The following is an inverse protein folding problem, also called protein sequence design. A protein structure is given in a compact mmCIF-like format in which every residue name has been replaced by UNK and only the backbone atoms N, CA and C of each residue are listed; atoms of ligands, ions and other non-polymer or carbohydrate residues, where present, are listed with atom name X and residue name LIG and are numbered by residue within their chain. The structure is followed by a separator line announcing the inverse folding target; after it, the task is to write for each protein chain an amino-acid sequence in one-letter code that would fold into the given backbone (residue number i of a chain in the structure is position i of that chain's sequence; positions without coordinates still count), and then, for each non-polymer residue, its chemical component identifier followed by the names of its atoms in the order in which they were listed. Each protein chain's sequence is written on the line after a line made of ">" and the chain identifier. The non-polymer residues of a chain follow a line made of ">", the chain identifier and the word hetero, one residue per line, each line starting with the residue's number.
data_IF_216100535700
#
_entry.id   IF_216100535700
#
_cell.length_a   1.000
_cell.length_b   1.000
_cell.length_c   1.000
_cell.angle_alpha   90.00
_cell.angle_beta   90.00
_cell.angle_gamma   90.00
#
_symmetry.space_group_name_H-M   'P 1'
#
loop_
_entity.id
_entity.type
_entity.pdbx_description
1 polymer ?
#
# COMPACT_ATOMS: atom_id res chain seq x y z
N UNK A 1 47.18 10.83 34.96
CA UNK A 1 46.33 12.42 34.66
C UNK A 1 46.42 12.03 33.12
N UNK A 2 47.06 11.80 31.71
CA UNK A 2 47.31 12.29 30.72
C UNK A 2 46.41 10.25 30.24
N UNK A 3 46.24 9.46 30.67
CA UNK A 3 45.54 8.07 30.46
C UNK A 3 44.16 8.21 30.19
N UNK A 4 43.77 9.29 31.37
CA UNK A 4 42.01 9.79 31.46
C UNK A 4 41.89 10.63 30.56
N UNK A 5 42.44 11.14 29.47
CA UNK A 5 42.15 12.29 28.90
C UNK A 5 42.06 11.44 27.32
N UNK A 6 42.90 10.65 27.36
CA UNK A 6 43.42 10.23 25.97
C UNK A 6 42.29 9.18 25.78
N UNK A 7 41.58 8.51 26.63
CA UNK A 7 40.19 7.52 27.22
C UNK A 7 38.97 8.52 26.45
N UNK A 8 39.30 9.52 27.30
CA UNK A 8 38.17 10.09 26.88
C UNK A 8 37.86 10.80 25.20
N UNK A 9 38.96 11.00 24.67
CA UNK A 9 39.40 11.73 23.16
C UNK A 9 39.15 10.19 22.16
N UNK A 10 39.20 8.97 22.67
CA UNK A 10 39.05 7.96 21.92
C UNK A 10 37.64 7.32 21.88
N UNK A 11 36.83 7.47 23.11
CA UNK A 11 35.49 7.33 23.78
C UNK A 11 34.44 8.54 22.24
N UNK A 12 34.95 9.80 22.52
CA UNK A 12 34.31 10.75 22.02
C UNK A 12 34.36 11.03 20.38
N UNK A 13 35.41 10.14 20.03
CA UNK A 13 36.18 9.93 18.80
C UNK A 13 35.08 9.10 18.23
N UNK A 14 34.95 7.68 18.96
CA UNK A 14 33.40 6.65 18.57
C UNK A 14 32.44 6.56 18.99
N UNK A 15 32.39 7.65 19.60
CA UNK A 15 30.25 8.63 19.59
C UNK A 15 30.37 9.68 18.52
N UNK A 16 31.57 10.12 18.00
CA UNK A 16 31.12 11.20 16.72
C UNK A 16 31.52 9.96 15.32
N UNK A 17 31.46 8.52 15.78
CA UNK A 17 30.86 7.94 14.50
C UNK A 17 30.01 8.82 13.81
N UNK A 18 29.47 9.40 12.89
CA UNK A 18 28.48 10.19 12.35
C UNK A 18 27.43 9.32 12.30
N UNK A 19 26.45 9.95 13.13
CA UNK A 19 24.81 9.28 12.62
C UNK A 19 25.04 9.88 11.08
N UNK A 20 25.15 9.54 10.26
CA UNK A 20 25.09 9.57 9.04
C UNK A 20 23.62 10.36 8.98
N UNK A 21 23.55 11.60 8.94
CA UNK A 21 22.13 11.80 8.45
C UNK A 21 22.20 11.91 7.19
N UNK A 22 21.33 10.18 6.94
CA UNK A 22 21.05 10.26 5.60
C UNK A 22 19.85 11.35 5.21
N UNK A 23 20.24 12.18 4.33
CA UNK A 23 19.70 12.90 4.04
C UNK A 23 18.36 12.08 3.13
N UNK A 24 17.41 12.07 3.68
CA UNK A 24 16.18 11.40 3.13
C UNK A 24 15.68 12.15 2.50
N UNK A 25 15.91 12.14 0.89
CA UNK A 25 15.90 12.65 0.02
C UNK A 25 14.52 12.21 -0.02
N UNK A 26 13.55 13.45 0.75
CA UNK A 26 12.18 13.48 0.63
C UNK A 26 11.48 13.96 -1.01
N UNK A 27 12.17 13.55 -1.89
CA UNK A 27 11.90 14.14 -3.28
C UNK A 27 11.15 12.94 -3.92
N UNK A 28 11.60 11.68 -3.41
CA UNK A 28 10.47 10.12 -4.04
C UNK A 28 9.24 10.20 -3.35
N UNK A 29 8.01 10.26 -3.75
CA UNK A 29 6.58 9.76 -3.20
C UNK A 29 6.64 8.16 -3.14
N UNK A 30 6.37 7.94 -2.12
CA UNK A 30 5.94 6.43 -2.05
C UNK A 30 4.92 6.03 -3.04
N UNK A 31 4.82 5.15 -3.82
CA UNK A 31 3.91 4.29 -4.79
C UNK A 31 3.15 3.61 -3.70
N UNK A 32 2.04 3.53 -3.84
CA UNK A 32 0.81 2.82 -3.01
C UNK A 32 -0.01 1.89 -3.90
N UNK A 33 -0.43 0.91 -4.10
CA UNK A 33 -1.32 0.38 -5.13
C UNK A 33 -2.64 -0.16 -3.54
N UNK A 34 -3.53 0.30 -4.04
CA UNK A 34 -4.90 -0.42 -2.86
C UNK A 34 -5.76 -1.50 -3.98
N UNK A 35 -6.12 -2.80 -3.35
CA UNK A 35 -6.61 -3.67 -3.59
C UNK A 35 -7.45 -3.86 -2.69
N UNK A 36 -9.19 -3.84 -2.97
CA UNK A 36 -10.07 -4.20 -1.74
C UNK A 36 -10.70 -5.07 -3.09
N UNK A 37 -11.75 -5.41 -2.39
CA UNK A 37 -13.29 -5.74 -2.87
C UNK A 37 -14.29 -5.35 -3.11
N UNK A 38 -14.73 -4.93 -4.00
CA UNK A 38 -16.37 -4.45 -4.21
C UNK A 38 -17.67 -4.94 -3.49
N UNK A 39 -17.21 -4.34 -2.15
CA UNK A 39 -18.34 -5.09 -1.25
C UNK A 39 -19.77 -4.24 -1.32
N UNK A 40 -19.61 -2.84 -1.41
CA UNK A 40 -21.08 -2.15 -1.47
C UNK A 40 -20.37 -0.42 -1.40
N UNK A 41 -21.52 -0.07 -1.90
CA UNK A 41 -21.00 1.75 -2.17
C UNK A 41 -19.94 2.21 -0.64
N UNK A 42 -20.68 2.08 0.37
CA UNK A 42 -20.43 2.66 1.62
C UNK A 42 -18.62 2.34 1.40
N UNK A 43 -18.29 1.42 1.47
CA UNK A 43 -17.11 0.01 1.48
C UNK A 43 -16.20 1.16 0.25
N UNK A 44 -16.56 0.98 -0.84
CA UNK A 44 -15.98 1.68 -2.02
C UNK A 44 -15.44 3.28 -1.33
N UNK A 45 -16.56 3.91 -1.63
CA UNK A 45 -16.08 5.14 -0.39
C UNK A 45 -14.97 5.83 0.04
N UNK A 46 -15.27 4.46 1.23
CA UNK A 46 -14.14 4.35 3.13
C UNK A 46 -13.35 4.12 1.74
N UNK A 47 -12.61 2.79 0.95
CA UNK A 47 -11.31 2.82 0.18
C UNK A 47 -10.83 4.55 -0.49
N UNK A 48 -12.09 5.34 -1.26
CA UNK A 48 -11.52 6.08 -2.26
C UNK A 48 -10.96 7.16 -0.80
N UNK A 49 -11.77 7.44 0.21
CA UNK A 49 -11.45 8.41 1.39
C UNK A 49 -9.72 7.95 1.65
N UNK A 50 -9.71 6.90 2.41
CA UNK A 50 -8.18 6.24 2.72
C UNK A 50 -6.99 6.95 1.33
N UNK A 51 -7.52 6.36 -0.10
CA UNK A 51 -6.80 7.18 -0.94
C UNK A 51 -6.60 8.45 -0.74
N UNK A 52 -7.61 9.27 -0.83
CA UNK A 52 -7.73 10.67 -0.70
C UNK A 52 -6.03 11.09 0.42
N UNK A 53 -6.64 10.15 1.80
CA UNK A 53 -5.63 10.47 2.76
C UNK A 53 -4.65 10.05 2.46
N UNK A 54 -4.00 9.10 1.80
CA UNK A 54 -2.64 9.07 1.87
C UNK A 54 -2.03 9.60 0.70
N UNK A 55 -3.22 10.26 -0.18
CA UNK A 55 -2.23 11.14 -1.14
C UNK A 55 -1.58 12.66 -0.49
N UNK A 56 -2.95 13.15 0.22
CA UNK A 56 -2.60 14.37 0.65
C UNK A 56 -1.87 14.30 2.06
N UNK A 57 -1.91 13.57 2.89
CA UNK A 57 -0.96 13.36 4.74
C UNK A 57 0.04 12.85 3.83
N UNK A 58 0.28 11.56 3.70
CA UNK A 58 1.21 10.59 3.76
C UNK A 58 2.07 11.13 2.31
N UNK A 59 1.98 11.97 1.29
CA UNK A 59 3.00 12.21 0.28
C UNK A 59 3.13 11.35 -0.71
N UNK A 60 2.10 10.46 -0.90
CA UNK A 60 2.27 9.15 -1.49
C UNK A 60 1.55 9.45 -3.02
N UNK A 61 2.20 8.29 -3.96
CA UNK A 61 1.18 8.27 -5.46
C UNK A 61 0.65 7.07 -5.00
N UNK A 62 -1.11 7.36 -5.34
CA UNK A 62 -2.44 6.54 -4.53
C UNK A 62 -2.15 5.97 -6.13
N UNK A 63 -2.19 4.41 -6.52
CA UNK A 63 -3.38 3.83 -7.83
C UNK A 63 -4.34 3.08 -6.83
N UNK A 64 -5.09 3.34 -7.89
CA UNK A 64 -7.03 3.17 -7.52
C UNK A 64 -7.64 2.96 -8.50
N UNK A 65 -8.15 1.76 -8.80
CA UNK A 65 -9.49 1.55 -9.91
C UNK A 65 -10.04 2.71 -10.43
N UNK A 66 -11.03 3.31 -9.43
CA UNK A 66 -12.27 4.12 -8.95
C UNK A 66 -11.88 5.33 -9.43
N UNK A 67 -10.14 5.68 -9.69
CA UNK A 67 -9.72 7.02 -10.26
C UNK A 67 -9.24 6.92 -11.28
N UNK A 68 -8.51 5.38 -11.77
CA UNK A 68 -7.38 6.07 -13.28
C UNK A 68 -8.80 4.33 -14.30
N UNK A 69 -9.19 3.56 -13.94
CA UNK A 69 -10.20 2.94 -14.66
C UNK A 69 -11.87 3.49 -15.26
N UNK A 70 -11.42 4.74 -14.89
CA UNK A 70 -12.95 5.58 -15.58
C UNK A 70 -12.73 6.27 -16.91
N UNK A 71 -11.61 6.18 -17.96
CA UNK A 71 -11.14 6.32 -18.65
C UNK A 71 -11.05 5.26 -19.76
N UNK A 72 -12.07 5.87 -20.94
CA UNK A 72 -12.33 4.63 -22.07
C UNK A 72 -11.35 4.03 -22.67
N UNK A 73 -9.75 4.47 -22.62
CA UNK A 73 -8.61 3.77 -23.24
C UNK A 73 -7.78 2.98 -22.78
N UNK A 74 -8.36 2.56 -20.81
CA UNK A 74 -7.34 1.64 -20.13
C UNK A 74 -8.23 0.53 -20.15
N UNK A 75 -7.43 -0.61 -20.68
CA UNK A 75 -7.43 -1.75 -20.53
C UNK A 75 -7.28 -2.09 -19.17
N UNK A 76 -8.39 -2.27 -18.24
CA UNK A 76 -8.53 -3.21 -17.12
C UNK A 76 -7.37 -3.77 -16.31
N UNK A 77 -7.09 -5.07 -16.88
CA UNK A 77 -6.12 -6.43 -16.39
C UNK A 77 -5.01 -5.86 -16.96
N UNK A 78 -5.02 -4.93 -17.99
CA UNK A 78 -3.32 -4.34 -17.97
C UNK A 78 -2.69 -3.81 -17.10
N UNK A 79 -3.49 -2.06 -16.81
CA UNK A 79 -3.22 -1.82 -15.90
C UNK A 79 -2.97 -2.30 -14.27
N UNK A 80 -4.01 -3.42 -14.26
CA UNK A 80 -3.92 -4.41 -12.74
C UNK A 80 -2.51 -4.62 -13.09
N UNK A 81 -1.64 -5.37 -13.84
CA UNK A 81 -0.91 -5.99 -13.80
C UNK A 81 0.21 -5.11 -13.85
N UNK A 82 0.33 -3.96 -14.72
CA UNK A 82 1.09 -3.21 -14.48
C UNK A 82 1.18 -2.15 -13.16
N UNK A 83 0.28 -2.49 -12.53
CA UNK A 83 0.42 -1.12 -10.99
C UNK A 83 0.90 -2.23 -9.89
N UNK A 84 0.31 -3.56 -10.00
CA UNK A 84 1.05 -4.62 -9.22
C UNK A 84 2.63 -4.65 -9.70
N UNK A 85 3.10 -4.95 -10.68
CA UNK A 85 4.30 -4.99 -10.53
C UNK A 85 5.04 -3.69 -10.29
N UNK A 86 4.65 -2.36 -10.32
CA UNK A 86 5.23 -1.06 -10.58
C UNK A 86 5.35 -0.73 -9.44
N UNK A 87 4.22 -1.09 -8.23
CA UNK A 87 3.97 -0.41 -6.75
C UNK A 87 5.06 -0.91 -5.61
N UNK A 88 5.84 0.49 -5.34
CA UNK A 88 6.96 -0.01 -3.92
C UNK A 88 5.82 -0.98 -2.62
N UNK A 89 4.76 -0.55 -2.42
CA UNK A 89 4.02 -0.88 -1.59
C UNK A 89 2.92 -1.16 -2.08
N UNK A 90 1.92 -2.53 -1.78
CA UNK A 90 0.75 -3.11 -1.85
C UNK A 90 -0.43 -3.12 -0.51
N UNK A 91 -1.35 -2.48 -0.18
CA UNK A 91 -2.34 -2.74 0.81
C UNK A 91 -3.36 -3.01 0.30
N UNK A 92 -3.61 -4.20 0.79
CA UNK A 92 -4.68 -5.02 0.81
C UNK A 92 -5.64 -5.04 1.96
N UNK A 93 -6.72 -4.47 1.49
CA UNK A 93 -8.34 -4.05 2.22
C UNK A 93 -8.72 -5.34 2.43
N UNK A 94 -8.92 -5.67 3.38
CA UNK A 94 -9.51 -6.68 3.92
C UNK A 94 -11.13 -6.55 4.34
N UNK A 95 -12.07 -7.23 3.74
CA UNK A 95 -13.86 -6.93 4.30
C UNK A 95 -14.55 -8.03 4.14
N UNK A 96 -15.89 -7.85 4.44
CA UNK A 96 -16.59 -8.98 5.00
C UNK A 96 -16.22 -9.86 3.52
N UNK A 97 -16.51 -9.36 2.17
CA UNK A 97 -16.82 -9.68 0.57
C UNK A 97 -15.43 -10.46 0.75
N UNK A 98 -14.05 -10.08 1.23
CA UNK A 98 -12.81 -10.43 1.03
C UNK A 98 -13.31 -12.16 1.54
N UNK A 99 -13.51 -12.62 2.56
CA UNK A 99 -13.44 -13.74 2.95
C UNK A 99 -14.78 -15.05 1.78
N UNK A 100 -15.64 -14.10 1.21
CA UNK A 100 -16.83 -14.41 0.44
C UNK A 100 -15.70 -15.19 -1.02
N UNK A 101 -15.01 -14.38 -0.84
CA UNK A 101 -14.33 -14.32 -2.59
C UNK A 101 -12.97 -15.17 -2.20
N UNK A 102 -12.37 -15.37 -1.12
CA UNK A 102 -11.39 -16.13 -1.21
C UNK A 102 -11.82 -17.63 -0.68
N UNK A 103 -13.21 -17.51 -0.48
CA UNK A 103 -13.92 -19.06 -0.10
C UNK A 103 -14.43 -19.30 -1.61
N UNK A 104 -13.87 -18.80 -2.84
CA UNK A 104 -14.26 -19.37 -4.11
C UNK A 104 -15.52 -18.77 -4.46
N UNK A 105 -16.34 -17.79 -3.80
CA UNK A 105 -17.72 -17.57 -4.09
C UNK A 105 -17.75 -16.21 -4.65
N UNK A 106 -18.63 -15.75 -5.74
CA UNK A 106 -18.83 -14.50 -6.48
C UNK A 106 -19.59 -13.37 -5.46
N UNK A 107 -19.09 -12.02 -5.53
CA UNK A 107 -19.60 -10.91 -5.29
C UNK A 107 -20.55 -10.75 -6.40
N UNK A 108 -21.73 -10.16 -6.32
CA UNK A 108 -22.33 -8.78 -7.03
C UNK A 108 -21.48 -8.08 -7.83
N UNK A 109 -21.06 -8.35 -9.30
CA UNK A 109 -19.96 -7.28 -9.35
C UNK A 109 -20.56 -6.09 -10.47
N UNK A 110 -20.07 -4.85 -9.64
CA UNK A 110 -20.68 -3.80 -10.13
C UNK A 110 -20.17 -3.07 -11.07
N UNK A 111 -19.03 -2.99 -11.05
CA UNK A 111 -17.86 -2.69 -12.17
C UNK A 111 -17.72 -3.19 -13.08
N UNK A 112 -17.54 -2.16 -14.38
CA UNK A 112 -17.74 -2.83 -15.48
C UNK A 112 -16.33 -4.10 -16.04
N UNK A 113 -15.49 -4.72 -14.69
CA UNK A 113 -14.52 -5.26 -15.10
C UNK A 113 -14.45 -6.11 -14.01
N UNK A 114 -13.50 -7.85 -14.36
CA UNK A 114 -13.17 -8.20 -13.31
C UNK A 114 -13.12 -8.00 -11.76
N UNK A 115 -13.19 -8.75 -11.13
CA UNK A 115 -12.70 -8.35 -9.41
C UNK A 115 -10.72 -8.96 -9.16
N UNK A 116 -10.01 -7.92 -8.97
CA UNK A 116 -8.37 -8.47 -9.12
C UNK A 116 -8.03 -8.60 -7.67
N UNK A 117 -9.04 -8.55 -6.26
CA UNK A 117 -8.10 -9.22 -4.83
C UNK A 117 -8.30 -9.99 -5.16
N UNK A 118 -8.54 -11.84 -5.18
CA UNK A 118 -8.16 -12.60 -5.35
C UNK A 118 -6.94 -12.74 -6.29
N UNK A 119 -7.03 -12.59 -7.76
CA UNK A 119 -5.69 -11.93 -8.11
C UNK A 119 -4.82 -11.91 -7.29
N UNK A 120 -4.70 -10.41 -6.71
CA UNK A 120 -3.57 -9.87 -6.50
C UNK A 120 -2.89 -10.62 -5.34
N UNK A 121 -4.04 -11.26 -4.27
CA UNK A 121 -3.23 -12.01 -2.99
C UNK A 121 -2.80 -13.43 -3.34
N UNK A 122 -3.05 -14.23 -4.69
CA UNK A 122 -2.54 -15.53 -5.16
C UNK A 122 -0.52 -14.69 -5.86
N UNK A 123 -0.85 -13.74 -6.25
CA UNK A 123 0.20 -13.44 -6.89
C UNK A 123 1.40 -13.17 -5.69
N UNK A 124 1.00 -12.39 -4.63
CA UNK A 124 1.78 -11.54 -3.57
C UNK A 124 1.75 -12.73 -2.29
N UNK A 125 1.38 -14.20 -2.49
CA UNK A 125 1.65 -15.31 -1.97
C UNK A 125 2.75 -15.95 -3.02
N UNK A 126 2.80 -15.98 -4.48
CA UNK A 126 3.73 -16.89 -4.95
C UNK A 126 4.98 -15.75 -4.77
N UNK A 127 5.15 -14.98 -5.01
CA UNK A 127 6.50 -13.93 -4.89
C UNK A 127 6.89 -13.68 -3.44
N UNK A 128 5.93 -14.25 -2.69
CA UNK A 128 6.67 -13.99 -1.14
C UNK A 128 6.88 -12.69 -0.37
N UNK A 129 5.72 -11.68 -0.95
CA UNK A 129 6.00 -10.73 -1.30
C UNK A 129 5.73 -9.81 0.02
N UNK A 130 5.61 -10.55 1.42
CA UNK A 130 4.94 -10.09 2.59
C UNK A 130 5.37 -9.17 2.88
N UNK A 131 5.69 -7.69 2.66
CA UNK A 131 5.95 -6.14 3.04
C UNK A 131 4.31 -5.21 3.11
N UNK A 132 3.59 -5.68 3.30
CA UNK A 132 2.46 -4.68 3.05
C UNK A 132 1.60 -5.20 4.26
N UNK A 133 1.45 -3.95 4.85
CA UNK A 133 0.52 -3.11 5.74
C UNK A 133 -0.93 -4.08 5.67
N UNK A 134 -1.94 -4.20 6.17
CA UNK A 134 -3.52 -4.87 6.73
C UNK A 134 -4.36 -3.83 7.42
N UNK A 135 -4.91 -3.49 6.42
CA UNK A 135 -6.31 -2.56 6.67
C UNK A 135 -7.32 -3.26 6.78
N UNK A 136 -8.18 -3.05 7.43
CA UNK A 136 -9.15 -3.53 8.20
C UNK A 136 -10.56 -2.72 8.08
N UNK A 137 -11.30 -2.62 7.09
CA UNK A 137 -12.43 -0.95 6.47
C UNK A 137 -13.73 -2.02 7.02
N UNK A 138 -14.12 -1.76 8.20
CA UNK A 138 -15.81 -2.09 7.97
C UNK A 138 -16.64 -0.73 7.80
N UNK A 139 -17.67 -1.03 7.08
CA UNK A 139 -18.42 -0.20 7.14
C UNK A 139 -19.46 0.22 8.61
N UNK A 140 -19.80 1.08 9.17
CA UNK A 140 -20.61 1.43 10.14
C UNK A 140 -22.14 0.64 9.46
N UNK A 141 -23.07 -0.12 10.23
CA UNK A 141 -24.67 -0.27 10.07
C UNK A 141 -25.07 0.93 10.81
N UNK A 142 -25.89 2.34 10.19
CA UNK A 142 -26.48 2.97 10.74
C UNK A 142 -27.94 2.27 10.90
#
# INVERSE_FOLDING_TARGET
>A
MATSVAWLLVVWRRCRKTISLREISLSKRASVFLVYTDDCDAHAAAVATLAELLKNYANADVFLDQFELKSADTVPARWFIEKLGTAEHIVLIFSEGTSTILGGRTLIQRQPFPEFFPTAVNFLISVNRFFNFLVFIRPQRY
#
